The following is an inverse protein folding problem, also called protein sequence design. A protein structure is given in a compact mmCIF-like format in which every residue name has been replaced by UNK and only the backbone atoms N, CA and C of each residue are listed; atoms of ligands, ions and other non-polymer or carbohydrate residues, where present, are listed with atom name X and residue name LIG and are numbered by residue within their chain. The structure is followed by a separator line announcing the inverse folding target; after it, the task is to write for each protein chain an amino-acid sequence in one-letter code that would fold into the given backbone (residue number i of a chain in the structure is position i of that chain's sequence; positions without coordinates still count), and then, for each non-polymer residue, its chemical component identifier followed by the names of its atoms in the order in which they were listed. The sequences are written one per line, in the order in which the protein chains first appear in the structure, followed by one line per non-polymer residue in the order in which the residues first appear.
data_IF_323130158383
#
_entry.id   IF_323130158383
#
_cell.length_a   1.000
_cell.length_b   1.000
_cell.length_c   1.000
_cell.angle_alpha   90.00
_cell.angle_beta   90.00
_cell.angle_gamma   90.00
#
_symmetry.space_group_name_H-M   'P 1'
#
loop_
_entity.id
_entity.type
_entity.pdbx_description
1 polymer ?
#
# COMPACT_ATOMS: atom_id res chain seq x y z
N UNK A 1 1.04 32.25 16.90
CA UNK A 1 2.04 31.72 15.77
C UNK A 1 1.64 31.94 14.22
N UNK A 2 2.25 33.12 13.58
CA UNK A 2 2.17 33.05 11.98
C UNK A 2 2.39 32.14 11.29
N UNK A 3 2.22 31.63 10.33
CA UNK A 3 2.77 30.77 9.50
C UNK A 3 4.02 31.55 8.48
N UNK A 4 4.88 30.83 8.35
CA UNK A 4 6.26 31.60 7.54
C UNK A 4 6.34 30.87 6.44
N UNK A 5 6.90 31.26 5.07
CA UNK A 5 7.72 30.06 4.25
C UNK A 5 9.34 30.10 4.55
N UNK A 6 10.16 29.41 4.47
CA UNK A 6 11.33 29.40 4.00
C UNK A 6 12.23 29.50 3.07
N UNK A 7 13.15 30.66 3.03
CA UNK A 7 13.98 30.56 1.70
C UNK A 7 15.17 29.77 1.76
N UNK A 8 15.63 29.08 1.50
CA UNK A 8 17.19 28.24 1.34
C UNK A 8 17.72 28.88 0.55
N UNK A 9 18.89 29.41 1.62
CA UNK A 9 19.71 30.12 0.50
C UNK A 9 20.79 29.31 -0.53
N UNK A 10 21.22 29.57 -1.31
CA UNK A 10 22.22 29.12 -2.30
C UNK A 10 23.84 29.58 -2.02
N UNK A 11 23.69 30.18 -0.82
CA UNK A 11 25.37 30.62 -0.31
C UNK A 11 24.97 30.44 0.82
N UNK A 12 26.23 30.44 1.76
CA UNK A 12 25.97 30.28 3.15
C UNK A 12 26.11 31.84 3.85
N UNK A 13 25.37 32.51 4.65
CA UNK A 13 25.66 33.67 5.09
C UNK A 13 26.30 33.31 6.69
N UNK A 14 27.35 34.06 6.76
CA UNK A 14 28.32 34.00 8.32
C UNK A 14 27.47 34.93 9.41
N UNK A 15 26.62 34.36 10.72
CA UNK A 15 26.91 35.51 11.91
C UNK A 15 27.98 36.53 12.18
N UNK A 16 27.81 37.88 12.20
CA UNK A 16 28.76 38.77 12.36
C UNK A 16 29.32 38.72 13.48
N UNK A 17 28.56 37.96 14.69
CA UNK A 17 29.23 37.97 16.19
C UNK A 17 29.51 36.78 16.12
N UNK A 18 28.84 35.59 15.84
CA UNK A 18 29.69 33.78 16.51
C UNK A 18 30.05 33.26 15.20
N UNK A 19 30.06 33.70 13.78
CA UNK A 19 30.98 33.11 12.30
C UNK A 19 29.69 31.75 12.68
N UNK A 20 28.65 31.49 13.27
CA UNK A 20 28.02 30.45 12.13
C UNK A 20 27.06 30.48 11.44
N UNK A 21 27.12 29.89 10.03
CA UNK A 21 26.61 29.70 8.99
C UNK A 21 24.79 29.72 9.01
N UNK A 22 24.42 30.62 8.85
CA UNK A 22 22.93 30.64 8.40
C UNK A 22 22.35 30.28 7.09
N UNK A 23 22.05 29.66 6.66
CA UNK A 23 21.64 28.60 5.35
C UNK A 23 19.78 28.75 4.84
N UNK A 24 19.32 29.67 5.84
CA UNK A 24 17.65 30.01 5.10
C UNK A 24 17.22 31.39 5.93
N UNK A 25 16.19 31.80 5.57
CA UNK A 25 15.43 32.83 6.15
C UNK A 25 13.84 32.41 5.89
N UNK A 26 12.96 33.01 6.94
CA UNK A 26 11.84 32.64 7.02
C UNK A 26 10.60 33.87 6.64
N UNK A 27 10.12 33.95 5.60
CA UNK A 27 9.70 35.45 5.24
C UNK A 27 7.90 35.13 5.55
N UNK A 28 7.12 36.56 5.22
CA UNK A 28 5.67 36.59 5.36
C UNK A 28 5.25 37.10 4.07
N UNK A 29 6.29 37.28 2.78
CA UNK A 29 5.99 38.22 1.43
C UNK A 29 5.40 37.53 0.52
N UNK A 30 4.81 36.05 0.86
CA UNK A 30 3.81 34.63 0.26
C UNK A 30 2.95 34.69 0.52
N UNK A 31 2.57 33.30 0.64
CA UNK A 31 1.22 32.68 0.23
C UNK A 31 1.13 32.53 2.01
N UNK A 32 1.97 32.33 2.65
CA UNK A 32 2.24 31.87 3.80
C UNK A 32 1.92 30.33 3.81
N UNK A 33 2.25 29.64 3.25
CA UNK A 33 1.75 27.97 3.28
C UNK A 33 2.62 27.06 3.83
N UNK A 34 3.92 27.53 4.41
CA UNK A 34 4.87 26.72 5.11
C UNK A 34 5.38 25.96 4.01
N UNK A 35 5.94 26.82 2.63
CA UNK A 35 6.51 25.82 1.23
C UNK A 35 7.96 26.37 2.00
N UNK A 36 9.27 25.61 1.34
CA UNK A 36 10.49 25.71 1.54
C UNK A 36 10.82 26.04 -0.26
N UNK A 37 11.56 27.27 -0.54
CA UNK A 37 11.37 27.46 -1.32
C UNK A 37 13.10 27.48 -1.81
N UNK A 38 13.74 27.68 -2.75
CA UNK A 38 14.96 28.05 -3.72
C UNK A 38 15.37 28.74 -4.22
N UNK A 39 16.49 29.14 -4.66
CA UNK A 39 16.30 30.47 -5.69
C UNK A 39 16.31 29.04 -7.21
N UNK A 40 15.23 29.76 -8.32
CA UNK A 40 14.76 29.23 -9.24
C UNK A 40 13.57 28.34 -9.14
N UNK A 41 13.25 28.74 -7.65
CA UNK A 41 11.73 28.00 -7.68
C UNK A 41 10.62 29.04 -8.07
N UNK A 42 9.47 28.39 -8.31
CA UNK A 42 8.10 29.18 -8.55
C UNK A 42 7.59 29.79 -7.53
N UNK A 43 7.83 30.58 -6.57
CA UNK A 43 6.89 31.41 -5.57
C UNK A 43 5.53 32.31 -5.44
N UNK A 44 5.46 32.70 -6.70
CA UNK A 44 4.26 33.53 -6.67
C UNK A 44 3.60 33.75 -8.06
N UNK A 45 2.78 34.32 -8.40
CA UNK A 45 1.62 34.75 -9.34
C UNK A 45 2.95 34.92 -10.83
N UNK A 46 2.53 34.63 -11.77
CA UNK A 46 3.54 34.88 -13.20
C UNK A 46 3.62 36.43 -13.25
N UNK A 47 2.93 37.63 -12.92
CA UNK A 47 2.90 38.97 -12.95
C UNK A 47 3.44 39.21 -12.38
N UNK A 48 4.04 38.74 -10.87
CA UNK A 48 4.85 39.62 -10.10
C UNK A 48 6.03 40.03 -10.13
N UNK A 49 6.30 41.36 -10.11
CA UNK A 49 7.94 41.62 -9.98
C UNK A 49 7.98 42.57 -8.72
N UNK A 50 9.30 42.12 -8.04
CA UNK A 50 9.45 43.21 -6.63
C UNK A 50 10.94 42.39 -6.05
N UNK A 51 11.12 43.24 -5.36
CA UNK A 51 12.46 42.69 -3.97
C UNK A 51 12.32 43.13 -2.66
N UNK A 52 12.12 42.04 -2.12
CA UNK A 52 11.42 41.91 -1.12
C UNK A 52 13.05 41.90 0.04
N UNK A 53 13.24 42.99 0.78
CA UNK A 53 13.93 42.83 2.23
C UNK A 53 14.11 41.84 3.04
N UNK A 54 14.74 40.78 3.15
CA UNK A 54 14.75 40.22 4.60
C UNK A 54 15.80 40.08 5.62
N UNK A 55 15.46 40.51 6.92
CA UNK A 55 16.29 40.11 8.03
C UNK A 55 17.12 39.00 8.27
N UNK A 56 18.41 38.44 8.21
CA UNK A 56 19.22 37.13 8.55
C UNK A 56 18.55 37.00 10.56
N UNK A 57 18.04 35.90 10.36
CA UNK A 57 18.20 35.81 12.12
C UNK A 57 19.17 34.75 12.29
N UNK A 58 20.07 34.67 13.18
CA UNK A 58 21.10 33.81 13.47
C UNK A 58 20.78 32.79 15.37
N UNK A 59 20.21 31.59 14.69
CA UNK A 59 20.05 30.83 15.97
C UNK A 59 20.81 30.12 16.95
N UNK A 60 21.83 30.77 16.96
CA UNK A 60 22.80 30.50 17.74
C UNK A 60 23.22 31.91 18.86
N UNK A 61 22.61 32.88 18.07
CA UNK A 61 23.03 34.38 19.04
C UNK A 61 21.62 34.43 19.32
N UNK A 62 20.17 34.38 18.62
CA UNK A 62 19.30 34.56 18.95
C UNK A 62 18.60 36.04 18.51
N UNK A 63 19.43 36.54 17.63
CA UNK A 63 19.81 37.99 17.22
C UNK A 63 19.54 38.21 15.97
N UNK A 64 18.78 39.44 15.43
CA UNK A 64 18.80 39.91 14.34
C UNK A 64 20.34 40.30 13.93
N UNK A 65 20.51 40.20 12.33
CA UNK A 65 21.84 40.43 11.73
C UNK A 65 21.84 41.77 11.57
N UNK A 66 22.61 42.67 11.36
CA UNK A 66 22.55 44.23 10.44
C UNK A 66 22.59 44.13 9.66
N UNK A 67 22.83 43.02 8.21
CA UNK A 67 22.97 42.85 6.90
C UNK A 67 21.90 42.30 6.57
N UNK A 68 21.12 42.88 5.82
CA UNK A 68 20.13 42.23 5.02
C UNK A 68 19.75 41.67 4.18
N UNK A 69 19.37 40.53 3.48
CA UNK A 69 19.31 39.94 2.09
C UNK A 69 18.48 40.42 1.17
N UNK A 70 18.18 40.34 -0.28
CA UNK A 70 17.08 41.08 -1.05
C UNK A 70 16.90 39.85 -1.84
N UNK A 71 15.45 39.82 -1.52
CA UNK A 71 15.03 38.38 -2.56
C UNK A 71 14.63 39.19 -3.93
N UNK A 72 15.32 38.78 -5.02
CA UNK A 72 14.50 39.16 -6.24
C UNK A 72 13.91 38.37 -6.87
N UNK A 73 12.60 38.74 -7.37
CA UNK A 73 11.11 37.78 -7.82
C UNK A 73 11.38 38.43 -9.18
N UNK A 74 10.90 37.82 -10.00
CA UNK A 74 10.36 38.50 -11.38
C UNK A 74 9.45 37.04 -12.19
N UNK A 75 8.28 37.93 -12.32
CA UNK A 75 7.39 37.30 -12.94
C UNK A 75 6.82 35.38 -11.58
N UNK A 76 6.95 36.07 -10.52
CA UNK A 76 7.07 34.54 -9.66
C UNK A 76 7.94 33.70 -9.46
N UNK A 77 9.26 34.14 -9.82
CA UNK A 77 10.39 32.77 -9.86
C UNK A 77 11.57 33.99 -8.93
N UNK A 78 11.77 33.05 -7.89
CA UNK A 78 12.68 33.40 -7.12
C UNK A 78 14.36 33.32 -8.02
N UNK A 79 14.71 34.37 -8.56
CA UNK A 79 15.93 34.15 -9.49
C UNK A 79 17.34 34.33 -8.75
N UNK A 80 17.07 35.79 -7.45
CA UNK A 80 18.72 35.27 -6.87
C UNK A 80 18.17 36.05 -5.73
N UNK A 81 19.04 36.06 -4.70
CA UNK A 81 19.38 36.41 -3.37
C UNK A 81 20.65 37.18 -3.11
N UNK A 82 20.35 38.49 -3.48
CA UNK A 82 21.55 39.84 -3.47
C UNK A 82 21.46 40.30 -1.65
N UNK A 83 22.83 40.79 -2.12
CA UNK A 83 23.60 41.48 -0.63
C UNK A 83 23.16 42.79 -0.38
N UNK A 84 22.72 43.55 -1.31
CA UNK A 84 22.47 44.79 -1.67
C UNK A 84 20.79 45.13 -2.45
N UNK A 85 20.60 45.92 -2.04
CA UNK A 85 19.06 46.61 -2.96
C UNK A 85 19.68 46.98 -4.70
N UNK A 86 21.10 47.87 -4.23
CA UNK A 86 21.67 47.88 -5.68
C UNK A 86 21.61 46.90 -6.74
N UNK A 87 22.64 45.88 -5.85
CA UNK A 87 22.72 44.56 -7.03
C UNK A 87 21.46 44.05 -6.97
N UNK A 88 20.85 43.55 -6.27
CA UNK A 88 19.03 43.41 -6.33
C UNK A 88 18.50 43.73 -7.72
N UNK A 89 18.63 45.59 -7.72
CA UNK A 89 17.73 46.09 -8.93
C UNK A 89 19.13 46.03 -10.38
N UNK A 90 20.13 46.33 -10.15
CA UNK A 90 20.40 45.36 -11.39
C UNK A 90 21.07 44.12 -12.25
N UNK A 91 20.12 43.33 -11.30
CA UNK A 91 19.93 41.75 -11.83
C UNK A 91 18.46 42.25 -11.78
N UNK A 92 17.54 42.90 -11.71
CA UNK A 92 16.07 42.75 -12.86
C UNK A 92 16.22 43.32 -13.91
N UNK A 93 17.28 44.71 -14.21
CA UNK A 93 17.53 45.19 -15.14
C UNK A 93 18.74 44.33 -16.75
N UNK A 94 19.28 43.70 -15.87
CA UNK A 94 20.19 42.87 -16.68
C UNK A 94 20.11 41.74 -17.39
N UNK A 95 18.69 41.22 -16.65
CA UNK A 95 17.87 40.04 -17.34
C UNK A 95 17.14 40.22 -18.41
N UNK A 96 17.41 38.87 -19.72
CA UNK A 96 16.74 38.64 -20.62
C UNK A 96 15.59 38.24 -20.58
N UNK A 97 14.56 38.54 -20.93
CA UNK A 97 12.86 38.70 -20.83
C UNK A 97 12.83 37.08 -21.53
N UNK A 98 13.61 36.85 -22.57
CA UNK A 98 13.78 35.59 -23.27
C UNK A 98 14.01 34.64 -22.29
N UNK A 99 15.04 34.56 -21.39
CA UNK A 99 15.26 33.20 -20.40
C UNK A 99 14.11 33.01 -19.43
N UNK A 100 13.87 34.09 -18.83
CA UNK A 100 12.53 34.29 -17.92
C UNK A 100 11.51 33.63 -18.59
N UNK A 101 11.00 33.85 -19.47
CA UNK A 101 9.74 33.52 -19.89
C UNK A 101 10.29 31.66 -20.19
N UNK A 102 11.32 30.95 -20.84
CA UNK A 102 11.92 30.13 -20.90
C UNK A 102 11.97 28.99 -19.35
N UNK A 103 12.74 29.68 -18.49
CA UNK A 103 12.66 28.98 -17.15
C UNK A 103 11.14 29.38 -16.97
N UNK A 104 10.54 30.22 -16.46
CA UNK A 104 8.86 30.18 -16.42
C UNK A 104 8.32 29.04 -17.21
N UNK A 105 8.39 28.91 -18.13
CA UNK A 105 7.53 27.58 -18.54
C UNK A 105 8.21 26.36 -17.78
N UNK A 106 8.98 26.20 -17.73
CA UNK A 106 9.83 24.80 -17.37
C UNK A 106 9.29 24.82 -16.38
N UNK A 107 9.67 25.72 -15.12
CA UNK A 107 9.06 25.85 -13.99
C UNK A 107 8.11 26.13 -13.40
N UNK A 108 6.77 26.46 -14.28
CA UNK A 108 5.93 26.59 -13.77
C UNK A 108 4.94 25.14 -14.22
N UNK A 109 5.58 24.40 -14.88
CA UNK A 109 4.99 23.20 -15.03
C UNK A 109 5.42 22.16 -13.94
N UNK A 110 6.84 22.06 -13.55
CA UNK A 110 7.14 21.72 -12.74
C UNK A 110 6.00 22.00 -11.58
N UNK A 111 5.96 23.57 -11.16
CA UNK A 111 5.03 23.76 -9.70
C UNK A 111 3.68 23.26 -10.19
N UNK A 112 3.05 23.47 -11.58
CA UNK A 112 1.74 22.90 -11.37
C UNK A 112 1.35 21.45 -11.05
N UNK A 113 2.86 20.55 -12.12
CA UNK A 113 3.05 19.00 -11.26
C UNK A 113 3.01 18.94 -9.94
N UNK A 114 3.76 19.19 -9.85
CA UNK A 114 4.10 19.30 -7.87
C UNK A 114 2.64 19.65 -7.34
N UNK A 115 2.03 20.44 -7.73
CA UNK A 115 0.83 21.36 -6.70
C UNK A 115 -0.65 20.35 -7.08
N UNK A 116 -0.55 19.84 -8.40
CA UNK A 116 -1.01 18.64 -8.57
C UNK A 116 -1.20 17.51 -8.32
N UNK A 117 -0.04 17.06 -7.71
CA UNK A 117 0.62 16.12 -7.36
C UNK A 117 0.11 15.74 -5.55
N UNK A 118 0.45 17.17 -5.02
CA UNK A 118 0.06 17.52 -3.94
C UNK A 118 -1.76 17.63 -3.77
N UNK A 119 -2.23 18.21 -4.86
CA UNK A 119 -4.03 18.13 -4.74
C UNK A 119 -4.55 16.54 -4.80
N UNK A 120 -3.84 15.86 -5.57
CA UNK A 120 -4.16 14.58 -6.04
C UNK A 120 -4.24 13.54 -4.33
N UNK A 121 -2.84 13.86 -3.88
CA UNK A 121 -2.95 13.37 -2.54
C UNK A 121 -4.03 13.39 -0.91
N UNK A 122 -4.07 15.06 -1.19
CA UNK A 122 -5.07 15.76 -0.53
C UNK A 122 -6.29 15.39 -0.13
N UNK A 123 -6.86 15.22 -2.07
CA UNK A 123 -8.16 14.75 -2.24
C UNK A 123 -8.72 13.49 -2.08
N UNK A 124 -7.58 12.45 -2.30
CA UNK A 124 -7.41 11.45 -2.11
C UNK A 124 -7.88 10.69 -0.68
N UNK A 125 -7.24 11.63 0.35
CA UNK A 125 -7.14 11.18 1.74
C UNK A 125 -8.41 11.81 2.08
N UNK A 126 -9.24 13.02 1.70
CA UNK A 126 -10.65 13.49 1.84
C UNK A 126 -11.66 12.74 1.30
N UNK A 127 -11.30 12.29 0.36
CA UNK A 127 -12.59 11.15 -0.47
C UNK A 127 -12.07 9.57 0.39
N UNK A 128 -10.86 9.18 1.10
CA UNK A 128 -11.19 7.61 1.88
C UNK A 128 -11.57 8.57 2.98
N UNK A 129 -11.40 9.57 4.02
CA UNK A 129 -11.96 9.81 5.40
C UNK A 129 -13.81 9.45 4.98
N UNK A 130 -13.93 10.45 3.88
CA UNK A 130 -15.76 10.52 3.57
C UNK A 130 -16.31 9.03 3.92
N UNK A 131 -15.47 8.12 2.71
CA UNK A 131 -15.47 6.91 2.03
C UNK A 131 -15.95 5.72 3.72
N UNK A 132 -15.02 5.77 4.44
CA UNK A 132 -14.50 4.60 5.91
C UNK A 132 -15.26 5.74 6.86
N UNK A 133 -15.34 6.82 6.80
CA UNK A 133 -16.32 7.15 8.22
C UNK A 133 -17.95 7.27 7.92
N UNK A 134 -18.91 7.43 6.76
CA UNK A 134 -19.77 7.16 6.24
C UNK A 134 -20.63 5.67 6.27
N UNK A 135 -19.07 4.83 5.88
CA UNK A 135 -20.01 3.25 6.41
C UNK A 135 -19.68 3.05 7.73
N UNK A 136 -19.30 3.80 8.47
CA UNK A 136 -19.03 3.39 10.08
C UNK A 136 -20.42 4.05 11.02
N UNK A 137 -21.31 5.07 10.02
CA UNK A 137 -22.26 6.04 10.53
C UNK A 137 -23.74 6.51 10.15
N UNK A 138 -24.01 5.26 8.76
CA UNK A 138 -25.43 5.39 8.49
C UNK A 138 -25.30 4.41 7.28
N UNK A 139 -26.29 3.39 7.28
CA UNK A 139 -27.05 2.95 6.85
C UNK A 139 -28.43 4.16 5.95
N UNK A 140 -28.41 4.54 5.05
CA UNK A 140 -29.75 5.77 4.26
C UNK A 140 -28.30 6.76 3.91
N UNK A 141 -28.07 6.85 3.03
CA UNK A 141 -28.58 8.02 1.64
C UNK A 141 -27.65 7.68 0.26
N UNK A 142 -28.26 6.52 -0.89
CA UNK A 142 -27.74 6.51 -1.92
C UNK A 142 -27.38 7.96 -2.87
N UNK A 143 -27.92 8.86 -2.94
CA UNK A 143 -28.12 10.12 -3.35
C UNK A 143 -26.94 10.97 -3.23
N UNK A 144 -26.32 11.01 -2.67
CA UNK A 144 -24.88 11.78 -3.05
C UNK A 144 -23.69 11.37 -3.03
N UNK A 145 -23.72 10.13 -3.82
CA UNK A 145 -22.57 9.61 -4.26
C UNK A 145 -22.06 10.94 -5.72
N UNK A 146 -21.12 11.81 -5.09
CA UNK A 146 -20.54 13.18 -5.47
C UNK A 146 -18.97 12.07 -6.34
N UNK A 147 -19.09 12.71 -7.62
CA UNK A 147 -18.24 11.88 -8.91
C UNK A 147 -16.80 11.43 -7.72
N UNK A 148 -16.83 10.47 -7.50
CA UNK A 148 -15.66 9.85 -6.45
C UNK A 148 -14.61 9.56 -7.44
N UNK A 149 -13.20 10.29 -8.09
CA UNK A 149 -12.75 9.93 -8.54
C UNK A 149 -11.43 8.74 -8.35
N UNK A 150 -11.51 8.32 -7.00
CA UNK A 150 -10.69 7.03 -6.23
C UNK A 150 -11.38 6.22 -5.74
N UNK A 151 -12.67 6.41 -6.01
CA UNK A 151 -13.79 5.21 -5.49
C UNK A 151 -13.38 3.69 -5.92
N UNK A 152 -12.51 3.61 -6.77
CA UNK A 152 -11.72 2.38 -7.30
C UNK A 152 -11.12 1.48 -6.30
N UNK A 153 -10.41 2.59 -5.61
CA UNK A 153 -9.37 2.30 -4.76
C UNK A 153 -10.22 2.16 -3.21
N UNK A 154 -11.42 2.31 -3.18
CA UNK A 154 -12.01 2.20 -2.04
C UNK A 154 -12.65 0.94 -2.31
N UNK A 155 -13.20 0.59 -3.28
CA UNK A 155 -14.70 -0.56 -3.31
C UNK A 155 -13.34 -1.89 -3.30
N UNK A 156 -14.17 -2.58 -2.60
CA UNK A 156 -13.11 -3.92 -2.56
C UNK A 156 -12.35 -3.78 -1.35
N UNK A 157 -11.91 -2.54 -0.43
CA UNK A 157 -10.62 -2.71 0.52
C UNK A 157 -11.94 -3.35 1.28
N UNK A 158 -10.80 -4.08 2.48
CA UNK A 158 -11.27 -3.97 3.76
C UNK A 158 -10.73 -3.52 4.63
N UNK A 159 -9.81 -2.97 4.78
CA UNK A 159 -9.29 -1.81 5.42
C UNK A 159 -8.94 -0.68 4.89
N UNK A 160 -8.93 0.66 5.50
CA UNK A 160 -8.49 1.84 5.23
C UNK A 160 -6.99 1.79 4.92
N UNK A 161 -6.39 1.05 5.41
CA UNK A 161 -4.66 1.05 4.68
C UNK A 161 -4.38 0.31 3.63
N UNK A 162 -5.20 -0.97 3.36
CA UNK A 162 -5.33 -1.54 2.08
C UNK A 162 -5.83 -0.06 0.89
N UNK A 163 -6.97 0.65 0.74
CA UNK A 163 -7.20 1.51 0.26
C UNK A 163 -5.54 2.12 -0.31
N UNK A 164 -5.19 3.08 0.94
CA UNK A 164 -3.97 3.36 1.12
C UNK A 164 -2.90 2.70 -0.02
N UNK A 165 -2.85 1.41 0.36
CA UNK A 165 -1.85 0.84 -0.40
C UNK A 165 -1.90 0.49 -1.78
N UNK A 166 -3.27 0.09 -2.21
CA UNK A 166 -3.94 0.11 -3.77
C UNK A 166 -3.89 1.53 -4.24
N UNK A 167 -3.79 2.74 -3.92
CA UNK A 167 -3.92 4.21 -4.11
C UNK A 167 -2.45 4.13 -4.54
N UNK A 168 -1.52 3.91 -3.52
CA UNK A 168 0.17 4.18 -3.72
C UNK A 168 0.77 3.19 -4.60
N UNK A 169 0.41 1.84 -4.83
CA UNK A 169 0.36 1.12 -5.76
C UNK A 169 0.54 1.38 -6.86
N UNK A 170 -0.93 1.79 -7.35
CA UNK A 170 -0.70 2.52 -8.75
C UNK A 170 -0.59 3.76 -9.20
N UNK A 171 -0.24 4.89 -8.20
CA UNK A 171 0.51 6.02 -8.59
C UNK A 171 2.13 5.89 -8.70
N UNK A 172 2.74 4.96 -7.78
CA UNK A 172 4.18 4.28 -7.71
C UNK A 172 4.27 3.67 -9.75
N UNK A 173 3.66 3.06 -9.59
CA UNK A 173 3.36 1.58 -10.98
C UNK A 173 3.46 3.28 -12.08
N UNK A 174 2.05 4.31 -12.47
CA UNK A 174 1.95 5.30 -13.12
C UNK A 174 2.87 6.23 -13.51
N UNK A 175 3.51 6.43 -12.07
CA UNK A 175 4.93 7.17 -12.42
C UNK A 175 6.06 6.63 -13.07
N UNK A 176 6.39 5.32 -12.85
CA UNK A 176 7.24 4.70 -13.59
C UNK A 176 6.97 4.18 -15.25
N UNK A 177 5.79 4.33 -15.10
CA UNK A 177 5.69 3.91 -16.80
C UNK A 177 5.63 5.48 -17.61
N UNK A 178 5.69 6.17 -16.85
CA UNK A 178 6.14 7.59 -17.14
C UNK A 178 7.74 8.19 -17.63
N UNK A 179 8.38 7.35 -16.27
CA UNK A 179 9.80 7.48 -16.12
C UNK A 179 10.47 6.47 -17.32
N UNK A 180 9.57 5.62 -18.03
CA UNK A 180 10.13 4.63 -18.69
C UNK A 180 9.58 5.37 -20.46
N UNK A 181 8.53 6.12 -20.23
CA UNK A 181 8.37 6.58 -21.83
C UNK A 181 8.96 7.86 -21.71
N UNK A 182 9.57 8.34 -21.22
CA UNK A 182 10.14 9.51 -21.02
C UNK A 182 11.63 9.53 -21.32
N UNK A 183 12.19 8.05 -20.48
CA UNK A 183 13.25 7.19 -21.18
C UNK A 183 13.87 6.79 -22.86
N UNK A 184 12.42 6.77 -23.22
CA UNK A 184 12.31 6.20 -24.76
C UNK A 184 12.43 5.14 -24.83
N UNK A 185 12.16 4.30 -23.75
CA UNK A 185 11.61 2.94 -23.50
C UNK A 185 10.36 2.87 -24.51
N UNK A 186 10.45 1.84 -26.33
CA UNK A 186 9.53 1.74 -26.57
C UNK A 186 9.08 0.41 -26.54
N UNK A 187 9.23 -0.39 -25.51
CA UNK A 187 8.89 -2.08 -25.89
C UNK A 187 8.79 -2.74 -24.18
N UNK A 188 7.85 -2.79 -23.77
CA UNK A 188 7.23 -3.53 -22.36
C UNK A 188 7.45 -5.16 -22.52
N UNK A 189 8.55 -6.07 -22.14
CA UNK A 189 8.22 -7.38 -21.79
C UNK A 189 7.06 -7.84 -20.42
N UNK A 190 6.61 -8.86 -20.81
CA UNK A 190 5.27 -9.18 -20.66
C UNK A 190 5.08 -10.86 -20.05
N UNK A 191 5.19 -11.01 -19.15
CA UNK A 191 5.09 -12.73 -18.70
C UNK A 191 3.70 -12.97 -17.36
N UNK A 192 3.60 -14.29 -17.50
CA UNK A 192 2.66 -15.00 -16.68
C UNK A 192 3.05 -16.16 -16.21
N UNK A 193 3.24 -16.76 -14.65
CA UNK A 193 3.84 -18.23 -14.83
C UNK A 193 2.41 -19.08 -15.02
N UNK A 194 1.43 -18.87 -14.73
CA UNK A 194 0.28 -19.99 -14.81
C UNK A 194 0.26 -20.37 -16.04
N UNK A 195 -0.12 -22.08 -16.18
CA UNK A 195 -0.11 -22.83 -17.34
C UNK A 195 -2.03 -22.93 -17.26
N UNK A 196 -2.17 -22.23 -18.85
CA UNK A 196 -3.44 -22.33 -19.33
C UNK A 196 -3.29 -22.74 -20.59
N UNK A 197 -4.58 -23.21 -20.96
CA UNK A 197 -4.21 -24.30 -22.13
C UNK A 197 -5.02 -23.21 -23.34
N UNK A 198 -4.60 -23.24 -24.63
CA UNK A 198 -4.85 -22.70 -25.58
C UNK A 198 -6.42 -22.47 -26.02
N UNK A 199 -7.07 -21.51 -26.24
CA UNK A 199 -8.48 -22.07 -26.60
C UNK A 199 -9.50 -22.06 -25.35
N UNK A 200 -9.01 -22.38 -24.35
CA UNK A 200 -9.87 -22.26 -22.95
C UNK A 200 -10.83 -20.74 -22.98
N UNK A 201 -12.05 -20.96 -22.52
CA UNK A 201 -12.77 -19.71 -22.35
C UNK A 201 -13.22 -19.54 -21.43
N UNK A 202 -12.58 -20.00 -20.48
CA UNK A 202 -12.69 -19.47 -18.67
C UNK A 202 -11.37 -19.75 -18.14
N UNK A 203 -10.81 -18.52 -17.95
CA UNK A 203 -9.29 -18.31 -17.86
C UNK A 203 -9.20 -17.26 -17.00
N UNK A 204 -7.99 -16.82 -16.24
CA UNK A 204 -7.57 -16.11 -15.29
C UNK A 204 -5.77 -15.95 -15.38
N UNK A 205 -4.93 -14.99 -15.36
CA UNK A 205 -3.79 -14.35 -15.32
C UNK A 205 -3.38 -13.19 -14.74
N UNK A 206 -2.37 -13.59 -13.65
CA UNK A 206 -1.71 -12.49 -13.17
C UNK A 206 -0.27 -12.21 -13.98
N UNK A 207 -0.30 -10.98 -15.07
CA UNK A 207 0.36 -10.73 -15.86
C UNK A 207 1.72 -9.86 -15.26
N UNK A 208 3.01 -10.27 -15.28
CA UNK A 208 4.12 -9.70 -14.23
C UNK A 208 4.57 -8.52 -15.34
N UNK A 209 5.19 -7.83 -15.12
CA UNK A 209 6.81 -6.74 -15.85
C UNK A 209 7.35 -6.10 -14.98
N UNK A 210 8.90 -6.80 -15.42
CA UNK A 210 10.05 -6.98 -14.49
C UNK A 210 10.58 -5.66 -14.12
N UNK A 211 10.90 -4.32 -15.62
CA UNK A 211 11.33 -3.30 -15.55
C UNK A 211 10.45 -2.17 -14.42
N UNK A 212 8.99 -2.57 -14.20
CA UNK A 212 8.04 -1.60 -13.14
C UNK A 212 8.46 -2.03 -11.81
N UNK A 213 8.21 -2.87 -11.89
CA UNK A 213 8.56 -3.90 -10.43
C UNK A 213 9.64 -3.50 -9.71
N UNK A 214 10.95 -3.65 -10.36
CA UNK A 214 12.31 -3.89 -10.31
C UNK A 214 12.57 -2.04 -9.89
N UNK A 215 11.98 -1.08 -10.33
CA UNK A 215 11.74 0.43 -9.99
C UNK A 215 10.82 0.99 -9.07
N UNK A 216 9.73 0.10 -8.96
CA UNK A 216 8.51 0.29 -8.16
C UNK A 216 9.09 0.27 -6.63
N UNK A 217 10.10 -1.23 -6.60
CA UNK A 217 10.09 -2.04 -5.55
C UNK A 217 8.54 -2.66 -4.95
N UNK A 218 7.63 -3.09 -6.18
CA UNK A 218 6.53 -3.52 -5.94
C UNK A 218 6.52 -4.83 -6.52
N UNK A 219 5.33 -5.81 -6.49
CA UNK A 219 4.70 -7.04 -6.59
C UNK A 219 3.54 -6.60 -7.85
N UNK A 220 3.82 -5.56 -8.43
CA UNK A 220 2.55 -5.37 -9.05
C UNK A 220 2.35 -6.37 -10.82
N UNK A 221 1.11 -6.40 -11.05
CA UNK A 221 0.24 -7.40 -11.90
C UNK A 221 -1.11 -6.72 -12.94
N UNK A 222 -0.81 -7.06 -13.99
CA UNK A 222 -2.18 -6.99 -14.34
C UNK A 222 -3.14 -7.91 -14.27
N UNK A 223 -4.46 -7.98 -13.50
CA UNK A 223 -5.03 -9.56 -13.85
C UNK A 223 -5.94 -9.26 -14.65
N UNK A 224 -5.46 -10.27 -15.38
CA UNK A 224 -6.22 -10.61 -16.89
C UNK A 224 -7.42 -11.29 -16.68
N UNK A 225 -8.53 -11.41 -17.12
CA UNK A 225 -9.77 -12.50 -17.06
C UNK A 225 -10.70 -13.00 -17.98
N UNK A 226 -10.59 -13.71 -18.52
CA UNK A 226 -11.90 -13.79 -19.22
C UNK A 226 -12.88 -13.39 -18.72
N UNK A 227 -13.92 -13.09 -19.68
CA UNK A 227 -15.34 -12.71 -19.46
C UNK A 227 -16.62 -13.56 -18.21
N UNK A 228 -16.50 -15.16 -19.13
CA UNK A 228 -16.66 -15.96 -18.68
C UNK A 228 -16.17 -16.30 -16.83
N UNK A 229 -14.93 -16.43 -16.91
CA UNK A 229 -14.44 -16.62 -15.45
C UNK A 229 -15.04 -15.37 -14.19
N UNK A 230 -14.91 -13.95 -14.86
CA UNK A 230 -15.75 -12.96 -13.99
C UNK A 230 -16.84 -12.97 -13.66
N UNK A 231 -17.45 -13.42 -14.27
CA UNK A 231 -18.87 -14.00 -14.17
C UNK A 231 -19.65 -15.09 -13.47
N UNK A 232 -18.62 -16.01 -13.65
CA UNK A 232 -19.11 -16.96 -12.41
C UNK A 232 -18.15 -17.44 -10.71
N UNK A 233 -16.83 -16.14 -10.93
CA UNK A 233 -16.14 -16.00 -9.56
C UNK A 233 -16.41 -15.28 -8.70
N UNK A 234 -16.74 -13.48 -9.77
CA UNK A 234 -16.76 -12.06 -8.81
C UNK A 234 -18.58 -11.94 -9.59
N UNK A 235 -18.85 -10.87 -8.25
CA UNK A 235 -20.08 -10.27 -7.87
C UNK A 235 -19.85 -9.36 -9.25
N UNK A 236 -21.25 -9.54 -10.30
CA UNK A 236 -21.30 -9.33 -11.16
C UNK A 236 -21.51 -7.39 -11.26
N UNK A 237 -22.08 -7.16 -10.13
CA UNK A 237 -21.81 -5.52 -9.54
C UNK A 237 -20.86 -4.97 -9.04
N UNK A 238 -19.65 -5.68 -9.06
CA UNK A 238 -18.29 -5.57 -8.44
C UNK A 238 -17.48 -4.87 -9.69
N UNK A 239 -17.36 -3.50 -9.10
CA UNK A 239 -16.26 -2.76 -10.04
C UNK A 239 -14.31 -3.43 -10.57
N UNK A 240 -14.41 -3.97 -11.73
CA UNK A 240 -13.33 -4.53 -11.77
C UNK A 240 -11.74 -3.03 -11.39
N UNK A 241 -10.93 -3.40 -10.20
CA UNK A 241 -10.04 -2.85 -10.08
C UNK A 241 -9.21 -2.43 -11.44
N UNK A 242 -8.73 -1.21 -11.48
CA UNK A 242 -7.77 -0.43 -11.59
C UNK A 242 -7.13 -0.72 -13.12
N UNK A 243 -6.15 -1.79 -12.24
CA UNK A 243 -5.66 -2.87 -13.82
C UNK A 243 -6.06 -4.27 -13.73
N UNK A 244 -7.09 -4.36 -12.97
CA UNK A 244 -8.40 -5.93 -13.91
C UNK A 244 -8.51 -5.81 -15.10
N UNK A 245 -8.03 -6.48 -15.92
CA UNK A 245 -8.38 -6.51 -17.59
C UNK A 245 -9.59 -8.05 -17.50
N UNK A 246 -10.71 -7.14 -18.42
CA UNK A 246 -11.62 -8.02 -18.72
C UNK A 246 -11.83 -8.39 -20.38
N UNK A 247 -11.40 -9.26 -21.03
CA UNK A 247 -11.96 -9.78 -22.12
C UNK A 247 -12.81 -10.47 -22.31
N UNK A 248 -13.24 -10.26 -23.78
CA UNK A 248 -14.71 -11.77 -24.25
C UNK A 248 -13.90 -12.61 -25.16
N UNK A 249 -12.84 -12.92 -24.70
CA UNK A 249 -12.10 -13.80 -25.84
C UNK A 249 -11.48 -15.16 -25.40
N UNK A 250 -11.67 -16.45 -25.63
CA UNK A 250 -10.69 -17.41 -25.46
C UNK A 250 -9.36 -16.94 -25.53
N UNK A 251 -8.60 -17.96 -24.71
CA UNK A 251 -7.14 -17.95 -23.99
C UNK A 251 -6.40 -17.79 -25.42
N UNK A 252 -5.23 -16.93 -25.20
CA UNK A 252 -4.07 -16.91 -26.08
C UNK A 252 -3.25 -16.38 -25.77
N UNK A 253 -1.85 -16.21 -25.92
CA UNK A 253 -0.50 -15.11 -25.42
C UNK A 253 -1.11 -13.63 -26.03
N UNK A 254 -1.61 -13.60 -27.06
CA UNK A 254 -1.67 -12.84 -28.03
C UNK A 254 -2.71 -11.63 -27.31
N UNK A 255 -4.13 -12.53 -26.98
CA UNK A 255 -5.09 -11.95 -26.46
C UNK A 255 -4.55 -11.15 -24.93
N UNK A 256 -3.73 -11.61 -24.47
CA UNK A 256 -3.00 -10.68 -23.12
C UNK A 256 -2.04 -9.84 -23.09
N UNK A 257 -1.34 -10.14 -24.32
CA UNK A 257 -0.65 -8.60 -25.51
C UNK A 257 -1.83 -7.78 -25.65
N UNK A 258 -2.89 -8.05 -26.42
CA UNK A 258 -3.54 -7.02 -26.79
C UNK A 258 -4.49 -6.02 -25.67
N UNK A 259 -4.95 -7.27 -24.62
CA UNK A 259 -5.58 -6.54 -23.90
C UNK A 259 -5.04 -5.46 -23.02
N UNK A 260 -3.01 -5.99 -22.40
CA UNK A 260 -2.27 -4.84 -21.89
C UNK A 260 -2.03 -3.58 -22.82
N UNK A 261 -2.00 -3.84 -24.29
CA UNK A 261 -1.60 -2.80 -25.27
C UNK A 261 -3.16 -1.54 -24.94
N UNK A 262 -4.35 -2.27 -25.14
CA UNK A 262 -5.09 -1.37 -24.91
C UNK A 262 -5.19 -0.81 -23.96
N UNK A 263 -5.23 -1.41 -22.27
CA UNK A 263 -5.24 -0.35 -21.31
C UNK A 263 -4.09 0.64 -20.86
N UNK A 264 -3.14 -0.13 -21.60
CA UNK A 264 -2.12 1.37 -21.78
C UNK A 264 -2.09 2.48 -22.82
N UNK A 265 -3.07 2.51 -23.98
CA UNK A 265 -2.86 3.37 -24.68
C UNK A 265 -4.54 3.90 -24.60
N UNK A 266 -5.75 3.95 -23.51
CA UNK A 266 -6.52 4.36 -23.15
C UNK A 266 -5.23 5.47 -22.09
N UNK A 267 -4.67 5.24 -21.32
CA UNK A 267 -4.01 5.58 -20.60
C UNK A 267 -2.58 6.54 -21.15
N UNK A 268 -2.60 7.01 -22.49
CA UNK A 268 -2.04 7.08 -23.71
C UNK A 268 -0.18 7.26 -23.46
N UNK A 269 -0.26 5.88 -23.11
CA UNK A 269 1.28 5.30 -23.19
C UNK A 269 1.14 4.97 -24.63
N UNK A 270 2.60 4.42 -25.50
CA UNK A 270 2.59 3.91 -26.57
C UNK A 270 3.32 2.72 -26.61
N UNK A 271 3.74 2.17 -25.62
CA UNK A 271 4.49 1.09 -25.77
C UNK A 271 3.73 -0.26 -26.52
N UNK A 272 4.99 -1.04 -27.12
CA UNK A 272 4.77 -2.19 -27.94
C UNK A 272 4.81 -3.23 -26.69
N UNK A 273 3.99 -3.68 -26.80
CA UNK A 273 4.27 -5.33 -25.76
C UNK A 273 4.32 -6.31 -25.91
N UNK A 274 5.29 -7.02 -25.71
CA UNK A 274 5.68 -8.24 -25.75
C UNK A 274 5.66 -9.44 -24.79
N UNK A 275 4.83 -11.03 -25.12
CA UNK A 275 5.14 -12.19 -23.88
C UNK A 275 6.32 -12.69 -24.36
N UNK A 276 7.06 -13.01 -22.95
CA UNK A 276 8.25 -13.68 -23.03
C UNK A 276 7.82 -14.95 -22.02
N UNK A 277 8.65 -15.70 -22.09
CA UNK A 277 8.83 -16.83 -21.29
C UNK A 277 9.11 -16.74 -19.93
N UNK A 278 8.91 -17.54 -19.22
CA UNK A 278 8.95 -17.53 -17.84
C UNK A 278 10.64 -17.60 -17.35
N UNK A 279 11.24 -18.65 -18.15
CA UNK A 279 12.57 -18.82 -17.92
C UNK A 279 13.64 -17.71 -18.94
N UNK A 280 12.69 -17.01 -19.20
CA UNK A 280 13.66 -15.10 -19.95
C UNK A 280 13.34 -14.13 -18.80
N UNK A 281 12.42 -14.46 -17.79
CA UNK A 281 12.55 -13.28 -17.66
C UNK A 281 13.09 -12.86 -16.35
N UNK A 282 13.11 -11.63 -15.74
CA UNK A 282 14.23 -11.54 -14.82
C UNK A 282 13.61 -12.18 -12.78
N UNK A 283 12.18 -12.52 -13.20
CA UNK A 283 11.68 -13.11 -12.29
C UNK A 283 11.07 -12.17 -11.29
N UNK A 284 10.95 -11.17 -11.18
CA UNK A 284 10.96 -9.89 -9.94
C UNK A 284 10.21 -9.95 -9.31
N UNK A 285 10.17 -9.33 -7.81
CA UNK A 285 9.18 -9.28 -7.18
C UNK A 285 8.75 -10.24 -6.51
N UNK A 286 7.29 -10.84 -6.64
CA UNK A 286 6.97 -12.25 -5.60
C UNK A 286 7.65 -13.01 -6.04
N UNK A 287 7.73 -13.51 -7.61
CA UNK A 287 8.67 -14.44 -8.24
C UNK A 287 10.18 -14.88 -7.33
N UNK A 288 10.88 -13.82 -7.24
CA UNK A 288 12.36 -13.59 -6.34
C UNK A 288 11.97 -13.36 -4.63
N UNK A 289 11.15 -13.19 -4.29
CA UNK A 289 10.77 -13.75 -3.15
C UNK A 289 10.77 -15.02 -2.97
N UNK A 290 9.57 -15.71 -3.64
CA UNK A 290 9.64 -17.03 -3.34
C UNK A 290 10.62 -18.05 -3.74
N UNK A 291 11.20 -17.37 -5.15
CA UNK A 291 12.11 -18.29 -5.21
C UNK A 291 13.52 -17.88 -4.09
N UNK A 292 13.70 -17.26 -3.72
CA UNK A 292 14.90 -16.69 -2.57
C UNK A 292 14.07 -17.92 -1.04
N UNK A 293 12.70 -17.57 -0.71
CA UNK A 293 12.08 -18.14 0.24
C UNK A 293 12.26 -19.93 0.11
N UNK A 294 12.16 -20.41 -1.43
CA UNK A 294 11.81 -21.80 -1.95
C UNK A 294 14.02 -22.58 -1.26
N UNK A 295 14.82 -21.47 -1.91
CA UNK A 295 16.06 -21.75 -1.92
C UNK A 295 16.27 -21.86 -0.75
N UNK A 296 16.18 -21.42 0.27
CA UNK A 296 15.91 -20.80 1.79
C UNK A 296 15.31 -22.23 2.55
N UNK A 297 14.47 -22.64 2.03
CA UNK A 297 13.29 -24.04 2.38
C UNK A 297 13.94 -24.98 2.33
N UNK A 298 15.50 -24.77 1.12
CA UNK A 298 15.83 -25.79 0.65
C UNK A 298 17.37 -26.42 1.65
N UNK A 299 17.18 -25.70 2.29
CA UNK A 299 18.71 -26.03 3.41
C UNK A 299 17.59 -25.70 5.40
N UNK A 300 16.37 -25.24 5.10
CA UNK A 300 15.50 -25.79 6.44
C UNK A 300 14.91 -27.26 5.80
N UNK A 301 15.50 -27.96 6.85
CA UNK A 301 14.53 -29.89 6.63
C UNK A 301 13.38 -29.74 6.02
N UNK A 302 12.98 -29.84 4.91
CA UNK A 302 11.90 -30.14 4.59
C UNK A 302 10.56 -31.02 5.06
N UNK A 303 10.16 -30.73 5.98
CA UNK A 303 9.33 -31.48 6.82
C UNK A 303 7.43 -32.14 5.42
N UNK A 304 7.70 -33.54 5.84
CA UNK A 304 6.96 -33.99 4.97
C UNK A 304 5.63 -33.44 5.40
N UNK A 305 4.03 -33.41 4.34
CA UNK A 305 3.35 -32.50 4.95
C UNK A 305 2.18 -33.23 5.59
N UNK A 306 2.49 -35.20 5.50
CA UNK A 306 1.95 -35.58 6.98
C UNK A 306 2.39 -35.08 8.10
N UNK A 307 3.56 -34.76 8.61
CA UNK A 307 4.23 -34.59 9.83
C UNK A 307 3.85 -33.09 10.15
N UNK A 308 3.62 -32.35 9.12
CA UNK A 308 3.17 -30.76 9.51
C UNK A 308 1.53 -30.80 9.72
N UNK A 309 0.58 -32.05 8.92
CA UNK A 309 -0.45 -32.20 9.29
C UNK A 309 -0.85 -32.66 11.09
N UNK A 310 -0.19 -33.63 11.49
CA UNK A 310 0.40 -34.25 12.76
C UNK A 310 0.69 -33.13 13.26
N UNK A 311 1.55 -32.14 13.27
CA UNK A 311 1.94 -31.13 14.12
C UNK A 311 0.83 -30.55 14.43
N UNK A 312 0.18 -29.71 13.25
CA UNK A 312 -1.12 -28.81 13.35
C UNK A 312 -2.46 -29.36 14.32
N UNK A 313 -2.68 -30.90 14.23
CA UNK A 313 -3.24 -31.38 14.90
C UNK A 313 -3.39 -31.28 16.36
N UNK A 314 -1.66 -31.26 16.34
CA UNK A 314 -1.21 -31.52 17.99
C UNK A 314 -1.07 -30.38 18.62
N UNK A 315 -1.00 -28.99 17.65
CA UNK A 315 -1.00 -27.94 17.94
C UNK A 315 -2.48 -27.18 18.53
N UNK A 316 -3.21 -27.83 17.46
CA UNK A 316 -4.77 -27.13 17.55
C UNK A 316 -5.31 -27.96 19.03
N UNK A 317 -5.42 -29.46 19.31
CA UNK A 317 -5.32 -29.93 20.38
C UNK A 317 -4.85 -28.91 22.05
N UNK A 318 -3.65 -28.82 21.76
CA UNK A 318 -2.97 -27.89 22.95
C UNK A 318 -3.77 -26.92 23.20
N UNK A 319 -3.76 -25.61 22.00
CA UNK A 319 -4.36 -24.81 22.22
C UNK A 319 -6.16 -24.83 23.13
N UNK A 320 -6.59 -25.35 22.22
CA UNK A 320 -8.09 -25.78 22.79
C UNK A 320 -8.03 -26.22 24.25
N UNK A 321 -7.06 -27.28 24.31
CA UNK A 321 -6.65 -27.08 26.26
C UNK A 321 -6.94 -26.46 26.83
N UNK A 322 -5.57 -25.32 26.54
CA UNK A 322 -4.95 -24.48 26.69
C UNK A 322 -6.67 -23.13 27.44
N UNK A 323 -7.15 -23.19 26.41
CA UNK A 323 -8.66 -22.31 26.00
C UNK A 323 -9.09 -23.03 27.25
N UNK A 324 -9.60 -24.08 27.65
CA UNK A 324 -10.37 -24.99 28.71
C UNK A 324 -9.71 -24.87 30.06
N UNK A 325 -8.59 -24.16 30.09
CA UNK A 325 -7.88 -24.40 31.39
C UNK A 325 -7.52 -22.81 31.99
N UNK A 326 -8.07 -22.16 30.95
CA UNK A 326 -7.85 -20.14 30.75
C UNK A 326 -8.96 -19.78 31.60
N UNK A 327 -10.16 -20.82 31.27
CA UNK A 327 -11.64 -20.18 31.70
C UNK A 327 -11.62 -20.60 33.00
N UNK A 328 -11.74 -19.49 33.63
CA UNK A 328 -12.34 -19.42 34.93
C UNK A 328 -13.36 -19.80 35.62
N UNK A 329 -14.24 -20.39 34.77
CA UNK A 329 -15.66 -20.79 35.41
C UNK A 329 -15.87 -22.33 34.55
N UNK A 330 -14.81 -23.41 34.76
CA UNK A 330 -14.74 -24.45 34.88
C UNK A 330 -15.83 -25.27 35.78
N UNK A 331 -16.98 -25.44 35.36
CA UNK A 331 -18.15 -26.36 35.44
C UNK A 331 -18.02 -27.96 35.61
N UNK A 332 -17.57 -28.55 36.79
CA UNK A 332 -17.74 -29.98 36.18
C UNK A 332 -19.33 -30.72 36.21
N UNK A 333 -19.21 -30.12 34.85
CA UNK A 333 -20.51 -30.61 34.07
C UNK A 333 -20.93 -32.51 33.86
N UNK A 334 -19.84 -33.18 33.74
CA UNK A 334 -19.94 -34.25 33.34
C UNK A 334 -19.01 -35.34 34.56
N UNK A 335 -20.39 -36.82 35.18
CA UNK A 335 -18.71 -37.79 35.43
C UNK A 335 -19.65 -39.24 35.21
N UNK A 336 -18.68 -39.95 34.77
CA UNK A 336 -18.71 -41.18 34.26
C UNK A 336 -17.81 -42.24 34.57
N UNK A 337 -18.16 -43.62 35.43
CA UNK A 337 -16.90 -44.56 35.79
C UNK A 337 -15.48 -43.69 36.06
N UNK A 338 -15.75 -42.74 37.13
CA UNK A 338 -14.66 -41.73 38.03
C UNK A 338 -13.89 -40.93 37.24
N UNK A 339 -14.20 -40.66 36.11
CA UNK A 339 -13.49 -39.85 35.59
C UNK A 339 -14.43 -38.29 35.67
N UNK A 340 -13.97 -37.20 35.36
CA UNK A 340 -14.90 -35.77 35.49
C UNK A 340 -14.73 -34.96 34.52
N UNK A 341 -15.34 -34.80 33.40
CA UNK A 341 -15.65 -34.05 32.81
C UNK A 341 -15.71 -32.56 32.20
N UNK A 342 -15.00 -31.09 32.45
CA UNK A 342 -15.30 -30.05 32.24
C UNK A 342 -15.92 -29.70 30.52
N UNK A 343 -16.84 -28.90 30.72
CA UNK A 343 -17.34 -28.50 29.61
C UNK A 343 -17.37 -26.55 29.92
N UNK A 344 -16.86 -25.98 28.57
CA UNK A 344 -16.67 -24.82 28.45
C UNK A 344 -17.31 -24.25 26.63
N UNK A 345 -18.21 -23.41 26.78
CA UNK A 345 -18.57 -22.63 25.12
C UNK A 345 -17.46 -22.02 24.79
N UNK A 346 -17.49 -22.26 23.45
CA UNK A 346 -16.64 -21.99 22.21
C UNK A 346 -17.15 -21.12 21.69
N UNK A 347 -16.97 -19.30 21.69
CA UNK A 347 -17.50 -18.74 21.13
C UNK A 347 -18.00 -18.58 19.54
N UNK A 348 -16.16 -18.50 19.31
CA UNK A 348 -15.44 -18.66 17.89
C UNK A 348 -16.12 -19.88 16.81
N UNK A 349 -16.56 -20.63 17.36
CA UNK A 349 -16.85 -22.17 16.72
C UNK A 349 -18.60 -22.58 17.01
N UNK A 350 -19.32 -21.71 17.72
CA UNK A 350 -20.80 -21.76 18.42
C UNK A 350 -20.92 -23.21 18.57
N UNK A 351 -19.57 -23.75 19.43
CA UNK A 351 -19.65 -25.28 20.07
C UNK A 351 -19.09 -25.00 21.11
N UNK A 352 -19.80 -26.17 21.82
CA UNK A 352 -19.03 -26.85 23.43
C UNK A 352 -18.07 -27.52 23.14
N UNK A 353 -16.85 -27.40 24.01
CA UNK A 353 -15.47 -28.07 24.07
C UNK A 353 -15.77 -28.61 25.70
N UNK A 354 -14.85 -29.64 25.95
CA UNK A 354 -15.04 -30.21 26.88
C UNK A 354 -13.57 -31.23 27.07
N UNK A 355 -13.17 -31.13 28.51
CA UNK A 355 -11.61 -32.21 28.78
C UNK A 355 -12.27 -33.25 29.65
N UNK A 356 -11.72 -34.07 29.18
CA UNK A 356 -11.29 -34.89 30.37
C UNK A 356 -10.20 -34.62 31.74
N UNK A 357 -11.00 -34.69 32.57
CA UNK A 357 -10.15 -34.25 34.18
C UNK A 357 -9.40 -35.42 34.66
N UNK A 358 -8.36 -35.35 35.26
CA UNK A 358 -7.31 -36.30 36.14
C UNK A 358 -6.73 -37.88 35.21
N UNK A 359 -6.27 -37.35 33.77
CA UNK A 359 -5.81 -37.88 33.40
C UNK A 359 -4.48 -37.16 32.76
N UNK A 360 -3.42 -38.18 32.43
CA UNK A 360 -2.05 -37.13 31.92
C UNK A 360 -2.09 -36.71 30.29
N UNK A 361 -3.20 -37.44 29.73
CA UNK A 361 -3.50 -37.10 28.22
C UNK A 361 -4.59 -36.46 28.35
N UNK A 362 -4.28 -35.25 26.95
CA UNK A 362 -5.13 -34.13 26.93
C UNK A 362 -6.04 -34.59 25.70
N UNK A 363 -7.80 -35.13 26.26
CA UNK A 363 -8.82 -35.97 25.82
C UNK A 363 -9.62 -34.80 25.77
N UNK A 364 -9.69 -34.27 24.75
CA UNK A 364 -11.10 -33.25 24.37
C UNK A 364 -12.34 -34.16 23.49
N UNK A 365 -13.61 -32.95 24.11
CA UNK A 365 -14.75 -34.12 23.22
C UNK A 365 -15.63 -32.78 22.79
N UNK A 366 -16.10 -32.53 21.79
CA UNK A 366 -16.97 -31.15 21.25
C UNK A 366 -18.33 -31.73 20.63
N UNK A 367 -18.97 -30.70 20.99
CA UNK A 367 -20.74 -31.14 20.38
C UNK A 367 -21.46 -30.28 20.23
N UNK A 368 -22.43 -29.70 19.98
CA UNK A 368 -23.12 -28.59 19.64
C UNK A 368 -24.39 -28.56 20.50
N UNK A 369 -24.69 -29.60 21.39
CA UNK A 369 -25.75 -29.37 22.68
C UNK A 369 -25.10 -30.21 23.71
N UNK A 370 -25.39 -29.98 25.08
CA UNK A 370 -24.77 -30.54 26.52
C UNK A 370 -25.34 -32.32 26.37
N UNK A 371 -26.09 -32.67 25.41
CA UNK A 371 -26.23 -34.13 25.27
C UNK A 371 -25.66 -34.78 24.56
N UNK A 372 -25.24 -34.43 23.23
CA UNK A 372 -24.14 -34.23 22.16
C UNK A 372 -22.83 -34.43 23.29
N UNK A 373 -22.60 -33.53 23.62
CA UNK A 373 -21.04 -33.83 24.39
C UNK A 373 -20.97 -34.80 25.77
N UNK A 374 -22.09 -35.02 26.25
CA UNK A 374 -22.21 -36.12 27.22
C UNK A 374 -21.84 -37.41 26.89
N UNK A 375 -22.66 -37.70 25.95
CA UNK A 375 -22.41 -39.26 25.04
C UNK A 375 -21.03 -39.09 24.29
N UNK A 376 -20.39 -37.76 23.92
CA UNK A 376 -18.81 -38.08 23.34
C UNK A 376 -17.78 -38.40 24.68
N UNK A 377 -18.31 -37.56 25.74
CA UNK A 377 -17.57 -37.49 27.18
C UNK A 377 -17.49 -39.03 27.42
N UNK A 378 -18.53 -40.01 27.58
CA UNK A 378 -18.99 -41.17 27.66
C UNK A 378 -18.21 -42.29 26.77
N UNK A 379 -17.97 -42.01 25.47
CA UNK A 379 -17.50 -42.62 24.71
C UNK A 379 -16.27 -42.80 24.66
N UNK A 380 -15.13 -41.06 24.94
CA UNK A 380 -13.65 -41.57 25.06
C UNK A 380 -13.40 -41.59 26.70
N UNK A 381 -13.71 -41.93 27.46
CA UNK A 381 -13.94 -42.51 28.69
C UNK A 381 -13.98 -44.08 28.83
N UNK A 382 -15.18 -44.34 27.91
CA UNK A 382 -15.43 -45.96 27.97
C UNK A 382 -13.69 -46.65 26.67
N UNK A 383 -13.18 -45.75 26.13
CA UNK A 383 -12.12 -46.14 25.51
C UNK A 383 -10.68 -45.84 26.46
N UNK A 384 -10.74 -45.72 27.04
CA UNK A 384 -9.62 -45.25 27.96
C UNK A 384 -10.02 -46.45 28.94
N UNK A 385 -11.12 -47.05 29.73
CA UNK A 385 -10.91 -48.00 30.79
C UNK A 385 -10.81 -49.30 29.93
N UNK A 386 -9.78 -50.38 29.80
CA UNK A 386 -9.42 -51.54 29.21
C UNK A 386 -10.62 -52.51 29.84
N UNK A 387 -11.08 -53.12 28.66
CA UNK A 387 -12.07 -53.85 28.83
C UNK A 387 -11.28 -55.33 29.47
N UNK A 388 -12.38 -55.81 30.97
CA UNK A 388 -11.89 -56.73 31.60
C UNK A 388 -11.74 -57.88 30.73
N UNK A 389 -9.87 -58.55 30.65
CA UNK A 389 -10.36 -60.26 29.95
C UNK A 389 -10.82 -60.96 30.64
N UNK A 390 -12.34 -61.02 30.26
CA UNK A 390 -12.67 -62.51 30.70
C UNK A 390 -11.50 -63.68 30.74
N UNK A 391 -11.28 -63.81 31.80
CA UNK A 391 -10.74 -65.81 31.32
C UNK A 391 -11.78 -66.49 31.79
N UNK A 392 -12.20 -67.28 30.54
CA UNK A 392 -12.77 -68.36 30.72
C UNK A 392 -12.11 -69.09 31.76
N UNK A 393 -12.97 -70.22 32.65
CA UNK A 393 -12.62 -71.15 33.32
C UNK A 393 -11.76 -72.62 32.45
#
# INVERSE_FOLDING_TARGET
MGMFDTIKFDRDYACVKCKSIITSTQTKAFDKTLDEYSVKDCIDHAEEIRIIKEELFCEKCHEFQPNSVYLVVNRGILLEIADSFQKAKELLDELSKEKVILWYHDLYRKYIRQKNETNKYQNFLYELQDWWTEKKYKQKNKDKFFFSFFSHHFKGAMTPIESVERFLTYTNMHNTLHQLWDEGHEELLIYHPEKIDAGEEEWFADVYQDDINERCHLNWTWSVASKKFHVSHDDPDEEPLDWSIIVDEPYSEEVICKAVLKWLKERRFQFNVKMIPVEKSRRTGMLKMLEERLSNLKEEECIPYEDVKEKLKILCVKTKAELVDKLKNKTKVFYYKGFHGSLVPCVETGMLVGRIEGINEIILYEGKTVSECENKFREAVSKLIPKPVISEP
#
